data_IF_284320884979
#
_entry.id   IF_284320884979
#
_cell.length_a   1.000
_cell.length_b   1.000
_cell.length_c   1.000
_cell.angle_alpha   90.00
_cell.angle_beta   90.00
_cell.angle_gamma   90.00
#
_symmetry.space_group_name_H-M   'P 1'
#
loop_
_entity.id
_entity.type
_entity.pdbx_description
1 polymer ?
#
# COMPACT_ATOMS: atom_id res chain seq x y z
N UNK A 1 13.65 20.06 1.20
CA UNK A 1 13.18 18.60 0.21
C UNK A 1 12.04 18.37 -0.06
N UNK A 2 11.64 17.51 -0.98
CA UNK A 2 10.51 17.57 -1.96
C UNK A 2 9.58 16.55 -1.01
N UNK A 3 8.31 17.06 -0.41
CA UNK A 3 7.09 16.10 -0.40
C UNK A 3 5.58 16.42 -1.12
N UNK A 4 5.09 15.03 -0.65
CA UNK A 4 4.45 14.54 -1.74
C UNK A 4 3.05 14.48 -0.57
N UNK A 5 2.21 15.29 -1.24
CA UNK A 5 0.69 14.86 -0.48
C UNK A 5 0.24 13.18 -0.71
N UNK A 6 -0.54 12.77 0.57
CA UNK A 6 -0.59 11.17 0.23
C UNK A 6 -2.25 11.42 0.46
N UNK A 7 -3.29 10.47 -0.35
CA UNK A 7 -4.45 10.63 -0.41
C UNK A 7 -4.49 8.63 -0.26
N UNK A 8 -4.93 8.37 0.68
CA UNK A 8 -5.49 7.09 0.59
C UNK A 8 -6.95 6.73 0.43
N UNK A 9 -6.81 5.96 -0.83
CA UNK A 9 -7.97 6.00 -1.48
C UNK A 9 -9.33 4.79 -0.58
N UNK A 10 -10.62 5.12 -0.84
CA UNK A 10 -11.44 4.49 -0.82
C UNK A 10 -11.25 2.45 -0.65
N UNK A 11 -10.94 2.65 -1.84
CA UNK A 11 -10.45 1.26 -2.13
C UNK A 11 -9.23 0.47 -1.41
N UNK A 12 -8.14 1.46 -1.12
CA UNK A 12 -7.26 1.15 -0.11
C UNK A 12 -7.69 1.20 1.31
N UNK A 13 -8.68 1.92 1.73
CA UNK A 13 -9.31 1.46 2.97
C UNK A 13 -9.85 0.37 3.62
N UNK A 14 -10.55 0.16 2.54
CA UNK A 14 -11.89 -0.86 2.03
C UNK A 14 -10.37 -2.19 2.77
N UNK A 15 -9.56 -2.29 1.76
CA UNK A 15 -8.25 -3.29 1.74
C UNK A 15 -7.91 -3.69 3.19
N UNK A 16 -7.25 -2.37 3.49
CA UNK A 16 -7.34 -2.43 5.07
C UNK A 16 -7.75 -3.03 5.97
N UNK A 17 -9.14 -2.43 6.00
CA UNK A 17 -10.09 -3.21 6.98
C UNK A 17 -10.42 -5.08 6.55
N UNK A 18 -10.23 -5.12 5.47
CA UNK A 18 -10.45 -6.88 5.21
C UNK A 18 -9.09 -7.39 5.71
N UNK A 19 -7.67 -7.03 5.34
CA UNK A 19 -6.80 -7.31 6.18
C UNK A 19 -6.27 -7.35 7.25
N UNK A 20 -7.21 -6.20 8.15
CA UNK A 20 -6.96 -6.21 9.73
C UNK A 20 -8.37 -7.70 10.17
N UNK A 21 -9.54 -7.48 9.48
CA UNK A 21 -10.89 -8.75 10.03
C UNK A 21 -9.75 -10.05 9.45
N UNK A 22 -9.49 -10.48 8.60
CA UNK A 22 -9.01 -11.33 8.26
C UNK A 22 -7.76 -12.09 9.92
N UNK A 23 -6.27 -10.99 9.85
CA UNK A 23 -5.59 -11.34 10.69
C UNK A 23 -6.75 -11.31 11.93
N UNK A 24 -6.84 -10.31 12.24
CA UNK A 24 -7.63 -10.77 13.60
C UNK A 24 -8.71 -12.10 13.85
N UNK A 25 -9.26 -12.64 13.04
CA UNK A 25 -9.85 -13.67 13.02
C UNK A 25 -8.40 -15.39 13.08
N UNK A 26 -7.24 -14.55 12.71
CA UNK A 26 -6.53 -15.90 12.88
C UNK A 26 -5.16 -15.80 13.50
N UNK A 27 -5.29 -14.45 14.35
CA UNK A 27 -4.12 -13.58 15.44
C UNK A 27 -4.39 -12.68 15.70
N UNK A 28 -5.12 -12.26 16.87
CA UNK A 28 -5.40 -10.95 17.21
C UNK A 28 -4.33 -9.88 17.74
N UNK A 29 -3.22 -10.66 17.93
CA UNK A 29 -2.48 -9.88 18.64
C UNK A 29 -1.13 -9.52 17.09
N UNK A 30 -1.78 -10.21 16.35
CA UNK A 30 -1.22 -9.93 14.37
C UNK A 30 -1.36 -8.43 13.98
N UNK A 31 -2.88 -8.31 14.10
CA UNK A 31 -4.01 -7.27 13.50
C UNK A 31 -3.22 -5.60 13.52
N UNK A 32 -2.88 -5.73 15.13
CA UNK A 32 -2.78 -4.22 14.72
C UNK A 32 -1.46 -3.54 14.58
N UNK A 33 -0.19 -4.45 15.03
CA UNK A 33 0.92 -4.35 14.31
C UNK A 33 1.01 -4.60 13.03
N UNK A 34 0.24 -5.33 12.37
CA UNK A 34 0.43 -5.08 10.87
C UNK A 34 0.25 -3.96 10.08
N UNK A 35 -1.10 -3.30 10.81
CA UNK A 35 -1.79 -2.52 10.14
C UNK A 35 -1.04 -1.34 10.32
N UNK A 36 -0.36 -1.26 11.35
CA UNK A 36 0.16 -0.28 12.16
C UNK A 36 1.68 0.20 11.27
N UNK A 37 2.49 -1.23 10.73
CA UNK A 37 3.12 -1.34 10.07
C UNK A 37 3.01 -0.89 8.35
N UNK A 38 1.82 -0.73 7.76
CA UNK A 38 1.82 -0.69 6.53
C UNK A 38 1.07 1.37 6.76
N UNK A 39 0.58 1.39 7.69
CA UNK A 39 0.17 2.82 8.14
C UNK A 39 1.67 3.52 8.24
N UNK A 40 3.12 3.29 8.76
CA UNK A 40 3.92 4.06 8.39
C UNK A 40 5.25 3.91 7.31
N UNK A 41 4.70 2.91 6.51
CA UNK A 41 5.27 2.48 5.15
C UNK A 41 4.50 3.93 4.70
N UNK A 42 3.33 4.07 4.78
CA UNK A 42 2.27 5.16 3.95
C UNK A 42 3.21 6.67 4.10
N UNK A 43 3.68 6.69 5.26
CA UNK A 43 4.68 7.90 5.29
C UNK A 43 5.49 7.89 4.55
N UNK A 44 6.31 6.69 4.45
CA UNK A 44 7.83 6.88 3.51
C UNK A 44 7.33 7.75 1.89
N UNK A 45 5.85 7.11 1.74
CA UNK A 45 5.68 7.63 0.82
C UNK A 45 5.92 9.24 0.24
N UNK A 46 5.33 9.87 1.31
CA UNK A 46 5.34 11.44 1.13
C UNK A 46 7.05 11.79 0.82
N UNK A 47 7.87 11.17 1.06
CA UNK A 47 9.36 11.45 1.04
C UNK A 47 9.90 11.07 -0.52
N UNK A 48 9.70 9.39 -0.52
CA UNK A 48 10.58 8.98 -1.82
C UNK A 48 9.86 7.94 -2.69
N UNK A 49 8.47 8.11 -3.28
CA UNK A 49 7.81 7.74 -3.63
C UNK A 49 8.32 6.74 -5.38
N UNK A 50 9.10 7.74 -5.64
CA UNK A 50 9.61 7.72 -7.11
C UNK A 50 11.15 6.54 -6.89
N UNK A 51 11.38 5.90 -5.60
CA UNK A 51 12.30 4.99 -5.41
C UNK A 51 11.67 3.36 -5.32
N UNK A 52 10.20 3.19 -5.32
CA UNK A 52 9.49 2.07 -5.77
C UNK A 52 9.36 1.69 -6.56
N UNK A 53 9.41 0.35 -7.29
CA UNK A 53 9.77 0.05 -8.37
C UNK A 53 7.97 -0.12 -8.98
N UNK A 54 8.30 0.20 -10.45
CA UNK A 54 6.77 -0.07 -10.88
C UNK A 54 6.35 -1.23 -11.00
N UNK A 55 5.06 -1.40 -10.69
CA UNK A 55 4.07 -2.32 -10.76
C UNK A 55 4.02 -3.03 -12.09
N UNK A 56 3.21 -4.56 -12.24
CA UNK A 56 3.17 -4.93 -13.58
C UNK A 56 2.04 -4.80 -14.56
N UNK A 57 0.90 -3.63 -13.14
CA UNK A 57 -0.41 -3.65 -13.78
C UNK A 57 0.08 -2.01 -14.98
N UNK A 58 -0.54 -2.21 -16.24
CA UNK A 58 -0.69 -1.37 -17.09
C UNK A 58 -1.88 -0.76 -17.06
N UNK A 59 -1.91 0.33 -17.01
CA UNK A 59 -3.42 0.90 -18.10
C UNK A 59 -2.84 2.80 -19.07
N UNK A 60 -3.50 2.36 -20.10
CA UNK A 60 -3.10 3.31 -20.69
C UNK A 60 -3.00 4.87 -20.02
N UNK A 61 -1.74 5.67 -20.58
CA UNK A 61 -1.76 6.90 -19.62
C UNK A 61 -1.52 6.67 -18.17
N UNK A 62 -1.54 5.77 -17.55
CA UNK A 62 -0.96 5.57 -16.29
C UNK A 62 0.09 4.64 -15.73
N UNK A 63 1.08 5.22 -14.88
CA UNK A 63 2.16 4.26 -14.51
C UNK A 63 1.76 4.28 -12.71
N UNK A 64 2.14 2.82 -12.62
CA UNK A 64 1.56 2.62 -11.06
C UNK A 64 3.08 2.11 -10.23
N UNK A 65 3.25 2.27 -9.23
CA UNK A 65 4.15 1.78 -8.54
C UNK A 65 3.92 0.91 -7.31
N UNK A 66 4.47 -0.03 -6.85
CA UNK A 66 4.68 -0.78 -5.70
C UNK A 66 5.48 -0.55 -4.88
N UNK A 67 4.95 -0.42 -3.15
CA UNK A 67 5.72 -0.38 -2.49
C UNK A 67 5.80 -1.71 -1.82
N UNK A 68 6.69 -2.38 -1.41
CA UNK A 68 6.84 -4.00 -0.56
C UNK A 68 6.76 -3.64 0.96
N UNK A 69 6.13 -4.12 1.95
CA UNK A 69 6.13 -3.37 3.65
C UNK A 69 6.32 -5.23 3.60
N UNK A 70 7.40 -5.18 4.46
CA UNK A 70 7.74 -6.63 5.22
C UNK A 70 6.97 -6.80 6.56
N UNK A 71 6.43 -7.78 7.02
CA UNK A 71 5.72 -7.88 7.77
C UNK A 71 6.28 -9.48 8.32
N UNK A 72 6.96 -9.79 9.29
CA UNK A 72 6.95 -11.61 9.44
C UNK A 72 7.62 -11.83 8.67
N UNK A 73 7.25 -12.97 8.09
CA UNK A 73 7.83 -13.85 7.00
C UNK A 73 7.73 -13.58 5.49
N UNK A 74 6.49 -12.60 6.12
CA UNK A 74 5.86 -12.13 4.65
C UNK A 74 5.89 -10.84 4.60
N UNK A 75 4.52 -10.38 3.82
CA UNK A 75 4.31 -8.92 3.81
C UNK A 75 3.51 -8.34 2.59
N UNK A 76 3.51 -7.31 2.91
CA UNK A 76 2.48 -6.84 2.01
C UNK A 76 2.74 -5.70 0.99
N UNK A 77 1.89 -5.78 -0.13
CA UNK A 77 2.00 -4.64 -1.39
C UNK A 77 1.11 -3.48 -1.55
N UNK A 78 2.09 -2.45 -1.93
CA UNK A 78 0.96 -1.34 -1.69
C UNK A 78 1.12 -0.88 -3.07
N UNK A 79 -0.19 -0.47 -3.81
CA UNK A 79 -0.05 -0.18 -5.13
C UNK A 79 -0.55 1.41 -5.26
N UNK A 80 0.31 2.42 -5.18
CA UNK A 80 0.15 3.47 -5.76
C UNK A 80 0.50 3.83 -7.20
N UNK A 81 0.06 5.54 -7.36
CA UNK A 81 0.39 6.36 -8.36
C UNK A 81 0.72 7.69 -7.65
N UNK A 82 1.77 8.02 -8.80
CA UNK A 82 2.40 9.04 -7.90
C UNK A 82 1.14 10.61 -9.39
N UNK A 83 0.38 11.44 -8.72
CA UNK A 83 -0.53 12.06 -9.90
C UNK A 83 0.75 13.57 -9.87
N UNK A 84 0.24 14.23 -11.14
CA UNK A 84 1.05 15.63 -11.36
C UNK A 84 1.29 16.75 -10.64
N UNK A 85 0.30 16.84 -9.70
CA UNK A 85 0.18 17.44 -8.73
C UNK A 85 1.00 17.16 -7.82
N UNK A 86 1.51 16.35 -7.64
CA UNK A 86 2.78 15.66 -6.64
C UNK A 86 1.78 15.11 -5.35
N UNK A 87 0.78 14.33 -5.70
CA UNK A 87 -0.33 13.96 -4.74
C UNK A 87 0.53 12.17 -4.99
N UNK A 88 0.66 11.78 -4.38
CA UNK A 88 0.54 9.98 -4.02
C UNK A 88 -0.44 9.35 -3.88
N UNK A 89 -0.88 8.62 -4.89
CA UNK A 89 -2.77 8.08 -4.60
C UNK A 89 -2.11 6.42 -4.22
N UNK A 90 -3.09 6.62 -2.94
CA UNK A 90 -2.75 4.88 -2.48
C UNK A 90 -3.95 4.10 -3.01
N UNK A 91 -3.91 3.18 -4.01
CA UNK A 91 -5.23 2.35 -4.36
C UNK A 91 -5.60 1.40 -3.98
N UNK A 92 -4.71 0.55 -3.47
CA UNK A 92 -4.30 -1.26 -3.11
C UNK A 92 -3.95 -1.88 -2.52
N UNK A 93 -4.00 -2.19 -1.33
CA UNK A 93 -3.28 -3.14 -0.26
C UNK A 93 -3.46 -4.31 -0.28
N UNK A 94 -2.38 -5.29 -0.91
CA UNK A 94 -2.44 -6.66 -0.47
C UNK A 94 -1.71 -7.15 0.13
N UNK A 95 -2.02 -8.63 0.40
CA UNK A 95 -1.12 -9.70 0.89
C UNK A 95 -0.25 -10.10 -0.31
N UNK A 96 1.43 -10.44 0.05
CA UNK A 96 2.17 -10.96 -0.75
C UNK A 96 1.22 -12.16 -1.89
N UNK A 97 0.61 -12.91 -0.91
CA UNK A 97 0.52 -14.10 -1.31
C UNK A 97 -1.23 -13.99 -2.31
N UNK A 98 -1.68 -13.19 -2.29
CA UNK A 98 -2.71 -13.22 -2.60
C UNK A 98 -2.26 -13.10 -4.09
N UNK A 99 -3.55 -13.07 -5.30
CA UNK A 99 -2.49 -13.11 -6.79
C UNK A 99 -3.22 -12.07 -7.32
N UNK A 100 -3.96 -10.92 -7.11
CA UNK A 100 -4.23 -9.86 -7.63
C UNK A 100 -4.73 -8.77 -7.11
N UNK A 101 -4.52 -7.62 -7.17
CA UNK A 101 -5.48 -6.30 -6.75
C UNK A 101 -6.72 -6.83 -7.42
N UNK A 102 -7.75 -6.08 -6.02
CA UNK A 102 -8.74 -6.55 -6.75
C UNK A 102 -9.58 -5.62 -8.01
#
# INVERSE_FOLDING_TARGET
MKTYTLDITIAAQEDLERLYDFLSDQDAFLADPAISTIEKAYELLRFMPESCRRAHLQLEGHVYREMIVKFGRSGYLVLFEIQRDETVSVLAVKHQRESDYH
#
